data_IF_815602007146
#
_entry.id   IF_815602007146
#
_cell.length_a   1.000
_cell.length_b   1.000
_cell.length_c   1.000
_cell.angle_alpha   90.00
_cell.angle_beta   90.00
_cell.angle_gamma   90.00
#
_symmetry.space_group_name_H-M   'P 1'
#
loop_
_entity.id
_entity.type
_entity.pdbx_description
1 polymer ?
#
# COMPACT_ATOMS: atom_id res chain seq x y z
N UNK A 1 6.46 30.71 -2.75
CA UNK A 1 6.74 30.83 -1.17
C UNK A 1 7.84 29.81 -1.26
N UNK A 2 9.13 29.64 -1.31
CA UNK A 2 9.96 28.78 -1.54
C UNK A 2 9.73 27.56 -0.23
N UNK A 3 9.51 28.33 1.32
CA UNK A 3 9.17 27.24 2.72
C UNK A 3 8.24 26.36 1.99
N UNK A 4 7.02 27.02 1.75
CA UNK A 4 5.54 25.96 1.62
C UNK A 4 5.88 25.30 0.34
N UNK A 5 6.62 25.61 -0.91
CA UNK A 5 6.84 24.38 -1.86
C UNK A 5 7.43 23.25 -1.28
N UNK A 6 8.79 23.47 -0.13
CA UNK A 6 9.49 22.85 0.23
C UNK A 6 8.81 21.46 1.40
N UNK A 7 8.09 22.10 1.76
CA UNK A 7 7.37 21.32 2.79
C UNK A 7 6.48 20.36 1.73
N UNK A 8 5.93 20.91 1.25
CA UNK A 8 4.54 19.96 0.34
C UNK A 8 5.35 19.32 -0.58
N UNK A 9 6.71 19.46 -1.24
CA UNK A 9 7.49 18.23 -1.90
C UNK A 9 7.86 17.04 -0.99
N UNK A 10 8.66 18.06 0.62
CA UNK A 10 8.63 16.62 1.63
C UNK A 10 7.50 15.77 2.40
N UNK A 11 6.92 16.28 2.16
CA UNK A 11 4.81 15.74 2.30
C UNK A 11 4.96 14.73 1.20
N UNK A 12 5.00 14.79 0.06
CA UNK A 12 4.97 14.07 -1.01
C UNK A 12 5.64 12.48 -1.10
N UNK A 13 6.93 13.08 -0.84
CA UNK A 13 7.97 12.17 -0.91
C UNK A 13 7.89 11.15 0.46
N UNK A 14 7.26 11.35 1.53
CA UNK A 14 7.09 10.58 3.02
C UNK A 14 5.62 9.87 2.26
N UNK A 15 4.98 10.26 1.92
CA UNK A 15 3.59 9.92 1.66
C UNK A 15 4.19 8.50 0.63
N UNK A 16 5.16 9.11 -0.30
CA UNK A 16 5.43 8.12 -1.89
C UNK A 16 6.10 6.65 -0.88
N UNK A 17 7.23 7.01 0.27
CA UNK A 17 7.94 6.28 0.79
C UNK A 17 6.56 5.28 1.20
N UNK A 18 6.22 5.55 2.14
CA UNK A 18 4.70 4.63 2.82
C UNK A 18 3.94 3.75 1.97
N UNK A 19 3.53 4.69 1.37
CA UNK A 19 3.08 3.43 0.28
C UNK A 19 3.69 2.58 -0.68
N UNK A 20 4.80 2.93 -0.73
CA UNK A 20 5.91 1.78 -1.65
C UNK A 20 5.96 1.03 -0.50
N UNK A 21 6.35 1.45 0.66
CA UNK A 21 6.48 -0.02 1.79
C UNK A 21 5.54 -0.65 1.72
N UNK A 22 4.54 0.05 2.00
CA UNK A 22 3.04 -1.14 2.06
C UNK A 22 2.93 -1.83 1.09
N UNK A 23 3.07 -0.97 0.12
CA UNK A 23 3.03 -2.33 -1.44
C UNK A 23 3.80 -3.24 -1.26
N UNK A 24 4.95 -2.98 -0.89
CA UNK A 24 6.56 -4.39 -0.66
C UNK A 24 5.84 -4.89 0.65
N UNK A 25 4.77 -4.83 1.65
CA UNK A 25 4.53 -5.69 2.48
C UNK A 25 3.36 -6.50 1.97
N UNK A 26 2.32 -6.31 1.18
CA UNK A 26 1.31 -6.53 0.63
C UNK A 26 2.08 -7.49 -0.29
N UNK A 27 2.86 -7.04 -1.48
CA UNK A 27 3.27 -8.22 -2.06
C UNK A 27 3.84 -9.45 -1.37
N UNK A 28 4.67 -9.25 -0.45
CA UNK A 28 5.37 -10.01 1.08
C UNK A 28 4.19 -10.88 1.27
N UNK A 29 2.88 -10.58 1.91
CA UNK A 29 1.19 -11.03 1.91
C UNK A 29 0.97 -11.81 1.23
N UNK A 30 1.22 -11.50 -0.15
CA UNK A 30 0.27 -12.17 -1.47
C UNK A 30 1.45 -13.82 -2.04
N UNK A 31 2.59 -13.47 -1.70
CA UNK A 31 3.50 -14.55 -1.54
C UNK A 31 3.50 -15.70 -0.88
N UNK A 32 2.88 -15.29 0.38
CA UNK A 32 2.66 -16.15 1.63
C UNK A 32 1.75 -16.71 1.84
N UNK A 33 0.37 -16.26 1.07
CA UNK A 33 -0.48 -16.94 0.89
C UNK A 33 -0.83 -18.38 -0.02
N UNK A 34 0.68 -17.94 -1.17
CA UNK A 34 0.49 -19.19 -2.08
C UNK A 34 1.72 -20.34 -1.54
N UNK A 35 2.16 -19.81 -0.71
CA UNK A 35 3.63 -20.86 -0.22
C UNK A 35 2.82 -21.77 1.06
N UNK A 36 1.77 -21.28 1.93
CA UNK A 36 1.63 -21.88 3.09
C UNK A 36 2.53 -21.87 4.01
N UNK A 37 2.94 -20.50 5.05
CA UNK A 37 4.09 -20.49 5.36
C UNK A 37 3.59 -21.01 7.49
N UNK A 38 4.26 -21.14 8.09
CA UNK A 38 4.09 -21.23 9.23
C UNK A 38 3.64 -20.31 9.87
N UNK A 39 2.09 -20.34 10.36
CA UNK A 39 1.94 -19.34 10.94
C UNK A 39 2.23 -18.92 12.77
N UNK A 40 3.37 -19.67 12.87
CA UNK A 40 3.79 -19.26 14.09
C UNK A 40 5.17 -18.19 13.93
N UNK A 41 5.21 -18.21 12.87
CA UNK A 41 7.05 -17.47 12.00
C UNK A 41 6.79 -15.95 12.88
N UNK A 42 7.31 -15.34 13.44
CA UNK A 42 6.77 -13.61 13.74
C UNK A 42 7.28 -13.03 12.44
N UNK A 43 7.65 -12.94 11.43
CA UNK A 43 7.58 -12.39 9.85
C UNK A 43 6.33 -12.41 9.63
N UNK A 44 5.48 -13.83 9.63
CA UNK A 44 4.41 -14.19 8.97
C UNK A 44 3.22 -13.62 9.87
N UNK A 45 3.17 -13.63 11.14
CA UNK A 45 2.30 -12.78 12.20
C UNK A 45 2.42 -11.19 12.01
N UNK A 46 3.39 -10.47 11.98
CA UNK A 46 3.72 -9.17 11.64
C UNK A 46 2.82 -8.80 10.38
N UNK A 47 3.19 -9.13 9.29
CA UNK A 47 2.32 -9.52 7.74
C UNK A 47 0.88 -9.20 8.18
N UNK A 48 0.46 -10.23 8.31
CA UNK A 48 -1.14 -10.51 8.62
C UNK A 48 -1.44 -9.71 10.25
N UNK A 49 -1.21 -8.67 10.39
CA UNK A 49 -1.48 -7.94 11.67
C UNK A 49 -1.55 -6.66 10.91
N UNK A 50 -0.05 -6.28 10.13
CA UNK A 50 -0.55 -5.41 9.39
C UNK A 50 -1.20 -5.07 7.69
N UNK A 51 -1.22 -5.81 7.04
CA UNK A 51 -2.02 -6.02 6.44
C UNK A 51 -3.42 -5.99 6.57
N UNK A 52 -3.96 -7.59 7.17
CA UNK A 52 -5.20 -7.83 7.53
C UNK A 52 -6.17 -7.38 7.66
N UNK A 53 -6.11 -5.47 8.90
CA UNK A 53 -7.28 -4.97 8.98
C UNK A 53 -7.84 -4.15 7.51
N UNK A 54 -7.26 -4.31 6.47
CA UNK A 54 -7.18 -3.08 4.84
C UNK A 54 -7.70 -4.25 4.46
N UNK A 55 -7.02 -5.57 4.35
CA UNK A 55 -7.74 -6.44 3.63
C UNK A 55 -8.71 -7.52 4.09
N UNK A 56 -9.36 -7.32 4.97
CA UNK A 56 -10.63 -7.93 5.80
C UNK A 56 -11.61 -6.32 5.01
N UNK A 57 -11.46 -5.35 5.50
CA UNK A 57 -12.09 -4.18 4.74
C UNK A 57 -12.33 -4.57 3.35
N UNK A 58 -11.46 -4.67 2.65
CA UNK A 58 -11.56 -4.90 0.72
C UNK A 58 -12.77 -6.13 0.68
N UNK A 59 -12.17 -7.71 1.37
CA UNK A 59 -13.08 -8.89 1.62
C UNK A 59 -14.28 -8.84 1.89
N UNK A 60 -14.79 -7.84 2.39
CA UNK A 60 -15.94 -7.04 2.73
C UNK A 60 -17.08 -6.84 1.65
N UNK A 61 -16.04 -5.78 0.93
CA UNK A 61 -17.06 -5.27 -0.09
C UNK A 61 -16.69 -6.14 -1.85
N UNK A 62 -15.66 -6.47 -1.60
CA UNK A 62 -15.24 -7.61 -2.95
C UNK A 62 -14.77 -8.42 -2.50
N UNK A 63 -15.49 -9.85 -1.74
CA UNK A 63 -15.25 -11.14 -1.57
C UNK A 63 -14.45 -11.84 -3.39
N UNK A 64 -12.87 -11.62 -3.22
CA UNK A 64 -12.11 -12.23 -4.19
C UNK A 64 -11.44 -13.43 -4.35
N UNK A 65 -11.99 -14.11 -2.87
CA UNK A 65 -11.66 -15.26 -3.01
C UNK A 65 -11.99 -16.58 -3.99
N UNK A 66 -11.21 -17.09 -5.11
CA UNK A 66 -11.99 -17.45 -5.59
C UNK A 66 -10.78 -18.97 -5.52
N UNK A 67 -11.28 -19.94 -5.31
CA UNK A 67 -10.99 -21.90 -5.64
C UNK A 67 -9.69 -21.59 -3.99
N UNK A 68 -9.86 -21.05 -3.62
CA UNK A 68 -8.65 -21.17 -2.64
C UNK A 68 -7.21 -19.87 -2.71
N UNK A 69 -7.89 -19.23 -3.50
CA UNK A 69 -6.51 -18.05 -4.37
C UNK A 69 -6.94 -17.00 -4.05
N UNK A 70 -6.58 -16.13 -2.44
CA UNK A 70 -6.96 -15.08 -2.77
C UNK A 70 -6.47 -14.09 -3.43
N UNK A 71 -7.44 -13.54 -4.15
CA UNK A 71 -7.15 -12.24 -4.55
C UNK A 71 -7.12 -10.53 -4.45
N UNK A 72 -7.21 -10.60 -3.06
CA UNK A 72 -7.20 -9.44 -2.52
C UNK A 72 -6.59 -8.54 -2.47
N UNK A 73 -5.03 -8.87 -1.90
CA UNK A 73 -3.35 -8.49 -2.23
C UNK A 73 -3.16 -7.72 -2.86
N UNK A 74 -3.62 -8.17 -4.61
CA UNK A 74 -3.27 -7.49 -6.23
C UNK A 74 -4.54 -6.09 -6.08
N UNK A 75 -5.83 -6.41 -5.55
CA UNK A 75 -6.38 -5.38 -5.88
C UNK A 75 -5.78 -4.12 -4.69
N UNK A 76 -5.64 -4.61 -3.73
CA UNK A 76 -4.66 -3.67 -2.75
C UNK A 76 -3.55 -3.12 -3.47
N UNK A 77 -2.92 -4.04 -4.33
CA UNK A 77 -1.43 -3.33 -4.48
C UNK A 77 -1.92 -2.26 -6.30
N UNK A 78 -2.79 -2.56 -6.77
CA UNK A 78 -3.19 -1.62 -8.41
C UNK A 78 -3.97 -0.71 -7.24
N UNK A 79 -4.77 -0.71 -6.30
CA UNK A 79 -5.48 0.42 -5.12
C UNK A 79 -3.80 1.62 -5.03
N UNK A 80 -2.72 0.93 -4.41
CA UNK A 80 -1.57 1.71 -3.98
C UNK A 80 -0.96 2.44 -5.07
N UNK A 81 -0.52 1.62 -6.15
CA UNK A 81 -0.26 1.97 -7.68
C UNK A 81 -1.25 3.05 -7.74
N UNK A 82 -2.12 3.16 -7.96
CA UNK A 82 -3.04 4.51 -8.46
C UNK A 82 -2.75 5.45 -7.42
N UNK A 83 -2.50 5.62 -6.03
CA UNK A 83 -2.66 6.39 -5.16
C UNK A 83 -1.17 7.14 -5.08
N UNK A 84 -0.56 6.27 -5.88
CA UNK A 84 1.03 6.88 -5.62
C UNK A 84 1.32 7.75 -7.27
N UNK A 85 0.58 6.55 -8.00
CA UNK A 85 0.93 7.76 -9.47
C UNK A 85 -0.16 9.00 -9.69
N UNK A 86 -1.04 8.67 -8.56
CA UNK A 86 -1.72 10.54 -8.14
C UNK A 86 -1.65 11.28 -7.76
N UNK A 87 -1.41 10.85 -6.25
CA UNK A 87 -1.71 11.76 -5.18
C UNK A 87 0.01 12.63 -4.96
N UNK A 88 0.75 11.58 -5.55
CA UNK A 88 2.42 11.92 -5.20
C UNK A 88 2.78 12.93 -6.46
N UNK A 89 2.37 12.75 -7.11
CA UNK A 89 2.64 13.88 -8.88
C UNK A 89 1.76 15.61 -8.67
N UNK A 90 0.07 15.02 -8.03
CA UNK A 90 -0.87 16.05 -7.77
C UNK A 90 -0.10 17.38 -6.67
N UNK A 91 0.61 16.26 -5.62
CA UNK A 91 1.11 17.18 -4.36
C UNK A 91 2.52 17.57 -4.88
N UNK A 92 3.51 17.44 -5.54
CA UNK A 92 4.52 17.54 -6.35
C UNK A 92 3.95 18.93 -7.17
N UNK A 93 3.46 18.83 -8.30
CA UNK A 93 2.88 19.95 -9.25
C UNK A 93 2.39 21.14 -8.22
N UNK A 94 1.38 20.70 -7.04
CA UNK A 94 1.05 21.43 -6.30
C UNK A 94 2.05 22.81 -5.50
N UNK A 95 2.91 22.00 -4.91
CA UNK A 95 4.35 22.55 -4.78
C UNK A 95 5.40 23.56 -5.56
N UNK A 96 5.13 23.01 -6.92
CA UNK A 96 5.77 23.52 -7.91
C UNK A 96 4.83 25.06 -8.53
N UNK A 97 4.04 24.82 -8.07
CA UNK A 97 2.78 25.75 -8.63
C UNK A 97 3.18 27.27 -7.43
N UNK A 98 3.57 26.66 -6.10
CA UNK A 98 3.49 27.69 -4.95
C UNK A 98 5.04 27.77 -4.50
N UNK A 99 6.05 27.71 -5.84
CA UNK A 99 7.36 28.43 -5.90
C UNK A 99 7.57 29.76 -6.20
#
# INVERSE_FOLDING_TARGET
>A
MFILSNFISSVATVIDIVLNLYMWILIARAVLSWVNPDPYNPIVRFLHNVTDPVMYRVQRILPLNFGGIDLTPMVLILAIIFLRSFIVPTLKQLAYSLA
#
